data_IF_913781300807
#
_entry.id   IF_913781300807
#
_cell.length_a   1.000
_cell.length_b   1.000
_cell.length_c   1.000
_cell.angle_alpha   90.00
_cell.angle_beta   90.00
_cell.angle_gamma   90.00
#
_symmetry.space_group_name_H-M   'P 1'
#
loop_
_entity.id
_entity.type
_entity.pdbx_description
1 polymer ?
#
# COMPACT_ATOMS: atom_id res chain seq x y z
N UNK A 1 -9.05 -14.60 -20.22
CA UNK A 1 -8.47 -13.43 -19.27
C UNK A 1 -6.49 -12.95 -19.44
N UNK A 2 -6.43 -14.41 -18.49
CA UNK A 2 -5.06 -14.52 -18.48
C UNK A 2 -4.05 -14.30 -19.35
N UNK A 3 -4.01 -14.22 -20.98
CA UNK A 3 -3.48 -13.60 -22.05
C UNK A 3 -3.26 -12.37 -21.68
N UNK A 4 -4.41 -11.81 -21.35
CA UNK A 4 -5.02 -9.92 -21.53
C UNK A 4 -3.83 -9.77 -20.16
N UNK A 5 -4.07 -9.80 -19.37
CA UNK A 5 -3.27 -9.55 -18.34
C UNK A 5 -2.00 -9.56 -18.52
N UNK A 6 -1.46 -10.59 -19.05
CA UNK A 6 -0.02 -10.55 -19.27
C UNK A 6 0.23 -9.93 -20.66
N UNK A 7 -0.56 -9.62 -21.60
CA UNK A 7 -0.60 -8.35 -22.71
C UNK A 7 -0.25 -7.08 -21.88
N UNK A 8 -1.03 -6.87 -21.09
CA UNK A 8 -1.15 -5.55 -20.56
C UNK A 8 -0.05 -5.11 -19.47
N UNK A 9 0.56 -5.96 -18.78
CA UNK A 9 1.15 -5.81 -17.81
C UNK A 9 2.66 -5.88 -18.55
N UNK A 10 2.70 -7.31 -19.54
CA UNK A 10 3.85 -6.88 -20.62
C UNK A 10 4.24 -5.60 -21.17
N UNK A 11 3.05 -5.24 -21.93
CA UNK A 11 3.46 -3.04 -22.41
C UNK A 11 3.39 -2.42 -21.69
N UNK A 12 2.94 -1.94 -20.18
CA UNK A 12 3.42 -1.29 -19.58
C UNK A 12 4.70 -1.39 -19.25
N UNK A 13 4.95 -2.34 -18.50
CA UNK A 13 6.25 -2.21 -18.23
C UNK A 13 7.69 -2.32 -19.01
N UNK A 14 7.12 -2.66 -20.28
CA UNK A 14 7.91 -2.64 -21.50
C UNK A 14 8.43 -1.21 -21.67
N UNK A 15 7.00 -0.58 -22.15
CA UNK A 15 7.21 0.62 -22.36
C UNK A 15 8.08 1.43 -21.23
N UNK A 16 7.84 1.22 -20.08
CA UNK A 16 8.48 2.20 -19.29
C UNK A 16 9.85 1.90 -19.32
N UNK A 17 10.95 0.76 -19.38
CA UNK A 17 11.82 0.03 -19.50
C UNK A 17 12.30 0.73 -20.43
N UNK A 18 11.86 0.61 -21.80
CA UNK A 18 12.21 0.89 -22.77
C UNK A 18 12.35 2.81 -23.18
N UNK A 19 11.61 3.34 -22.72
CA UNK A 19 11.43 5.23 -22.88
C UNK A 19 11.80 5.54 -21.63
N UNK A 20 11.84 4.83 -20.16
CA UNK A 20 12.46 5.76 -19.24
C UNK A 20 13.28 4.74 -18.23
N UNK A 21 14.47 3.67 -18.64
CA UNK A 21 15.30 2.77 -17.91
C UNK A 21 15.55 3.41 -16.74
N UNK A 22 15.52 2.94 -15.53
CA UNK A 22 16.06 3.25 -14.19
C UNK A 22 14.91 3.80 -13.66
N UNK A 23 14.25 4.66 -13.91
CA UNK A 23 13.47 5.70 -13.79
C UNK A 23 11.93 5.02 -12.52
N UNK A 24 11.46 3.95 -12.80
CA UNK A 24 10.47 3.44 -12.35
C UNK A 24 11.19 2.20 -11.30
N UNK A 25 11.71 2.39 -10.16
CA UNK A 25 12.12 1.67 -8.90
C UNK A 25 11.10 0.62 -8.22
N UNK A 26 10.31 0.81 -8.54
CA UNK A 26 9.19 -0.16 -7.89
C UNK A 26 7.59 0.00 -8.56
N UNK A 27 6.67 -1.30 -8.94
CA UNK A 27 5.27 -0.77 -8.97
C UNK A 27 4.15 -1.94 -7.81
N UNK A 28 3.32 -1.21 -7.52
CA UNK A 28 2.30 -1.62 -7.21
C UNK A 28 1.38 -2.59 -8.19
N UNK A 29 1.90 -4.29 -7.43
CA UNK A 29 1.45 -4.85 -9.06
C UNK A 29 -0.01 -5.23 -9.04
N UNK A 30 -0.25 -5.53 -7.55
CA UNK A 30 -1.63 -5.83 -7.09
C UNK A 30 -2.26 -4.59 -6.05
N UNK A 31 -3.03 -3.93 -6.43
CA UNK A 31 -3.83 -3.01 -5.40
C UNK A 31 -5.15 -2.96 -4.97
N UNK A 32 -5.61 -3.26 -3.13
CA UNK A 32 -7.05 -3.49 -2.86
C UNK A 32 -7.46 -4.62 -2.96
N UNK A 33 -7.11 -5.81 -2.73
CA UNK A 33 -7.09 -7.20 -2.80
C UNK A 33 -8.22 -7.71 -1.75
N UNK A 34 -7.84 -7.12 -0.25
CA UNK A 34 -8.37 -7.89 0.21
C UNK A 34 -9.73 -6.50 0.76
N UNK A 35 -11.23 -7.16 0.97
CA UNK A 35 -11.91 -5.81 1.34
C UNK A 35 -11.73 -6.19 3.17
N UNK A 36 -12.99 -5.49 3.76
CA UNK A 36 -12.97 -4.73 5.14
C UNK A 36 -13.11 -6.06 5.85
N UNK A 37 -14.04 -6.34 5.41
CA UNK A 37 -14.54 -7.40 5.80
C UNK A 37 -13.29 -8.79 6.31
N UNK A 38 -12.53 -8.29 5.79
CA UNK A 38 -11.73 -9.15 6.01
C UNK A 38 -11.04 -10.29 5.11
N UNK A 39 -12.27 -10.53 4.02
CA UNK A 39 -12.44 -11.64 2.69
C UNK A 39 -11.29 -11.01 1.93
N UNK A 40 -10.96 -11.76 0.15
CA UNK A 40 -10.63 -10.95 -1.01
C UNK A 40 -11.71 -10.35 -1.22
N UNK A 41 -11.59 -9.16 -1.93
CA UNK A 41 -12.45 -9.04 -2.87
C UNK A 41 -13.40 -9.21 -4.28
N UNK A 42 -14.42 -9.98 -4.30
CA UNK A 42 -15.24 -11.03 -5.67
C UNK A 42 -15.64 -9.56 -6.23
N UNK A 43 -15.76 -8.22 -6.38
CA UNK A 43 -16.33 -7.47 -6.86
C UNK A 43 -15.53 -6.74 -8.05
N UNK A 44 -14.04 -7.74 -7.79
CA UNK A 44 -12.87 -6.73 -9.12
C UNK A 44 -13.36 -7.89 -10.37
N UNK A 45 -13.20 -7.10 -11.54
CA UNK A 45 -13.46 -7.86 -12.69
C UNK A 45 -12.09 -9.16 -13.27
N UNK A 46 -11.08 -9.06 -12.08
CA UNK A 46 -10.42 -10.19 -12.58
C UNK A 46 -10.75 -11.47 -11.79
N UNK A 47 -11.51 -11.12 -10.63
CA UNK A 47 -12.25 -12.42 -9.58
C UNK A 47 -12.69 -12.89 -10.66
N UNK A 48 -13.98 -12.07 -11.06
CA UNK A 48 -14.95 -12.48 -12.23
C UNK A 48 -15.25 -13.09 -12.68
N UNK A 49 -13.83 -12.52 -13.86
CA UNK A 49 -13.03 -13.69 -14.67
C UNK A 49 -12.49 -14.58 -14.23
N UNK A 50 -11.64 -14.54 -13.41
CA UNK A 50 -10.99 -16.32 -13.33
C UNK A 50 -11.87 -17.03 -12.33
N UNK A 51 -12.70 -16.81 -11.58
CA UNK A 51 -13.70 -17.74 -10.86
C UNK A 51 -13.19 -17.86 -9.21
N UNK A 52 -11.82 -17.17 -9.47
CA UNK A 52 -10.78 -17.46 -7.69
C UNK A 52 -9.54 -16.59 -7.57
N UNK A 53 -8.95 -16.39 -6.60
CA UNK A 53 -8.19 -15.32 -6.43
C UNK A 53 -6.42 -15.89 -7.34
N UNK A 54 -6.75 -16.27 -8.12
CA UNK A 54 -5.38 -16.81 -8.85
C UNK A 54 -4.67 -15.73 -9.56
N UNK A 55 -4.93 -14.70 -10.03
CA UNK A 55 -5.09 -13.88 -10.77
C UNK A 55 -4.21 -12.93 -10.09
N UNK A 56 -4.02 -12.85 -8.90
CA UNK A 56 -2.94 -12.34 -7.91
C UNK A 56 -1.81 -12.77 -8.34
N UNK A 57 -1.64 -13.83 -7.86
CA UNK A 57 -0.28 -14.59 -7.96
C UNK A 57 -0.02 -14.35 -9.66
N UNK A 58 -0.59 -14.46 -10.57
CA UNK A 58 -0.50 -14.87 -12.47
C UNK A 58 0.21 -13.32 -12.85
N UNK A 59 -0.89 -11.74 -11.66
CA UNK A 59 -0.02 -10.59 -11.74
C UNK A 59 1.13 -10.55 -11.54
N UNK A 60 1.85 -10.73 -10.43
CA UNK A 60 3.16 -10.76 -10.22
C UNK A 60 4.10 -12.02 -10.65
N UNK A 61 3.56 -13.01 -11.35
CA UNK A 61 4.33 -13.59 -11.90
C UNK A 61 4.39 -12.80 -13.46
N UNK A 62 3.60 -11.93 -14.49
CA UNK A 62 3.74 -11.59 -15.55
C UNK A 62 4.84 -10.05 -14.38
N UNK A 63 4.26 -9.44 -13.59
CA UNK A 63 5.54 -8.10 -13.09
C UNK A 63 6.95 -9.04 -13.26
N UNK A 64 7.25 -9.71 -12.26
CA UNK A 64 8.12 -10.20 -12.64
C UNK A 64 9.00 -10.88 -13.50
N UNK A 65 8.33 -11.39 -14.51
CA UNK A 65 9.13 -11.71 -16.02
C UNK A 65 9.31 -10.67 -16.66
N UNK A 66 8.11 -9.49 -16.80
CA UNK A 66 8.53 -8.49 -17.32
C UNK A 66 9.31 -6.81 -16.74
N UNK A 67 9.12 -6.61 -15.68
CA UNK A 67 9.87 -5.31 -15.02
C UNK A 67 11.32 -5.44 -15.52
N UNK A 68 11.95 -4.32 -15.71
CA UNK A 68 13.29 -4.11 -15.70
C UNK A 68 14.14 -4.66 -14.38
N UNK A 69 15.33 -5.21 -14.21
CA UNK A 69 16.02 -5.99 -13.29
C UNK A 69 16.61 -4.59 -12.13
N UNK A 70 16.00 -5.37 -10.93
CA UNK A 70 16.05 -4.30 -9.82
C UNK A 70 14.98 -3.64 -9.15
N UNK A 71 14.17 -3.58 -10.34
CA UNK A 71 12.60 -3.07 -10.08
C UNK A 71 11.75 -3.54 -8.69
N UNK A 72 11.14 -3.33 -7.54
CA UNK A 72 10.59 -4.05 -6.89
C UNK A 72 9.38 -3.80 -6.90
N UNK A 73 8.18 -5.15 -6.44
CA UNK A 73 7.03 -5.57 -6.83
C UNK A 73 6.12 -5.65 -5.46
N UNK A 74 5.52 -4.70 -5.30
CA UNK A 74 4.36 -4.44 -3.80
C UNK A 74 3.23 -4.82 -4.20
N UNK A 75 2.25 -5.33 -3.07
CA UNK A 75 1.30 -5.51 -2.90
C UNK A 75 0.81 -4.37 -1.59
N UNK A 76 -0.02 -3.56 -2.31
CA UNK A 76 -0.73 -2.34 -2.09
C UNK A 76 -1.76 -2.31 -1.41
N UNK A 77 -2.10 -1.74 -0.12
CA UNK A 77 -3.37 -1.91 0.57
C UNK A 77 -4.00 -0.88 1.70
N UNK A 78 -5.08 -0.21 1.99
CA UNK A 78 -5.47 0.19 2.87
C UNK A 78 -6.26 -0.50 3.93
N UNK A 79 -6.39 0.53 5.07
CA UNK A 79 -6.82 -0.47 6.06
C UNK A 79 -5.81 -1.54 6.69
N UNK A 80 -4.81 -1.62 6.08
CA UNK A 80 -3.80 -2.60 6.67
C UNK A 80 -3.50 -3.05 8.17
N UNK A 81 -3.78 -2.15 9.26
CA UNK A 81 -3.82 -2.46 10.58
C UNK A 81 -5.17 -3.21 11.13
N UNK A 82 -5.98 -2.98 10.24
CA UNK A 82 -7.02 -4.07 10.86
C UNK A 82 -6.77 -5.30 10.96
N UNK A 83 -6.76 -5.79 11.83
CA UNK A 83 -6.02 -7.34 12.54
C UNK A 83 -6.93 -8.25 11.28
N UNK A 84 -8.28 -8.69 11.10
CA UNK A 84 -8.55 -9.47 10.06
C UNK A 84 -8.08 -9.09 8.73
N UNK A 85 -7.95 -8.17 8.45
CA UNK A 85 -7.41 -7.79 6.97
C UNK A 85 -5.78 -7.79 7.33
N UNK A 86 -5.06 -7.03 7.96
CA UNK A 86 -3.70 -7.46 8.14
C UNK A 86 -3.29 -8.86 8.09
N UNK A 87 -3.78 -10.16 8.79
CA UNK A 87 -3.65 -11.05 8.45
C UNK A 87 -3.60 -11.71 7.43
N UNK A 88 -4.65 -11.76 6.83
CA UNK A 88 -4.73 -11.73 4.99
C UNK A 88 -3.85 -11.47 4.54
N UNK A 89 -3.61 -10.31 4.52
CA UNK A 89 -2.84 -9.50 3.69
C UNK A 89 -1.13 -9.91 3.89
N UNK A 90 -1.01 -10.26 5.65
CA UNK A 90 0.38 -10.81 5.61
C UNK A 90 0.55 -12.31 5.11
N UNK A 91 -0.48 -12.89 5.19
CA UNK A 91 -0.54 -14.32 4.61
C UNK A 91 -0.29 -14.38 3.38
N UNK A 92 -0.83 -13.39 2.39
CA UNK A 92 -0.57 -13.17 0.55
C UNK A 92 0.89 -13.02 0.83
N UNK A 93 1.40 -11.57 1.24
CA UNK A 93 2.60 -11.07 1.44
C UNK A 93 3.81 -12.24 1.56
N UNK A 94 3.70 -13.03 2.73
CA UNK A 94 4.48 -14.23 2.61
C UNK A 94 4.34 -15.35 1.29
N UNK A 95 3.22 -15.63 0.72
CA UNK A 95 3.08 -16.70 -0.25
C UNK A 95 3.93 -16.24 -1.04
N UNK A 96 3.74 -14.60 -2.05
CA UNK A 96 4.35 -14.53 -2.80
C UNK A 96 5.79 -13.76 -2.94
N UNK A 97 6.03 -13.43 -1.42
CA UNK A 97 7.56 -13.06 -0.96
C UNK A 97 8.06 -14.61 -1.28
N UNK A 98 7.81 -15.70 -0.54
CA UNK A 98 8.82 -17.27 -0.83
C UNK A 98 8.95 -17.59 -2.12
N UNK A 99 7.56 -16.74 -3.11
CA UNK A 99 7.60 -17.67 -4.38
C UNK A 99 8.90 -16.73 -4.98
N UNK A 100 9.45 -15.70 -4.65
CA UNK A 100 10.29 -14.99 -5.10
C UNK A 100 9.63 -13.93 -5.96
N UNK A 101 8.65 -13.70 -5.72
CA UNK A 101 7.70 -12.78 -6.85
C UNK A 101 7.21 -11.28 -6.07
N UNK A 102 7.39 -11.81 -4.96
CA UNK A 102 6.88 -9.88 -4.33
C UNK A 102 8.62 -9.71 -3.57
N UNK A 103 8.49 -8.35 -3.82
CA UNK A 103 9.79 -7.45 -2.88
C UNK A 103 9.46 -6.75 -1.56
N UNK A 104 8.14 -6.04 -1.57
CA UNK A 104 7.74 -5.70 -0.27
C UNK A 104 5.90 -5.24 -0.58
N UNK A 105 5.63 -4.74 0.71
CA UNK A 105 4.05 -5.06 1.11
C UNK A 105 3.82 -2.73 0.98
N UNK A 106 3.05 -2.60 0.17
CA UNK A 106 2.25 -1.06 0.27
C UNK A 106 1.11 -0.93 1.27
N UNK A 107 1.72 -0.15 2.65
CA UNK A 107 0.82 0.29 3.59
C UNK A 107 0.08 1.88 3.12
N UNK A 108 -1.76 1.68 2.71
CA UNK A 108 -1.69 3.20 1.69
C UNK A 108 -1.71 4.22 2.77
N UNK A 109 -2.34 3.68 4.64
CA UNK A 109 -2.07 4.46 5.44
C UNK A 109 -3.02 5.64 5.44
N UNK A 110 -4.03 5.47 4.94
CA UNK A 110 -5.50 6.70 4.94
C UNK A 110 -5.91 6.86 6.50
N UNK A 111 -5.59 7.37 6.93
CA UNK A 111 -5.71 8.28 8.36
C UNK A 111 -7.16 8.57 8.66
N UNK A 112 -7.23 8.62 9.90
CA UNK A 112 -8.67 9.76 10.51
C UNK A 112 -7.97 10.25 11.86
N UNK A 113 -8.79 11.20 12.28
CA UNK A 113 -8.02 11.92 13.24
C UNK A 113 -7.87 11.10 14.72
N UNK A 114 -8.85 10.12 15.13
CA UNK A 114 -8.62 9.32 16.11
C UNK A 114 -8.95 7.87 15.90
N UNK A 115 -8.02 7.14 14.34
CA UNK A 115 -8.17 5.85 13.90
C UNK A 115 -7.08 6.20 12.77
N UNK A 116 -6.23 4.81 12.62
CA UNK A 116 -6.26 4.13 13.54
C UNK A 116 -5.29 4.43 15.21
N UNK A 117 -5.60 3.86 16.11
CA UNK A 117 -4.57 3.87 17.13
C UNK A 117 -3.00 3.82 17.24
N UNK A 118 -2.26 4.62 17.35
CA UNK A 118 -0.90 4.69 17.34
C UNK A 118 -0.36 3.15 17.12
N UNK A 119 -0.50 2.57 18.12
CA UNK A 119 -0.73 1.21 18.99
C UNK A 119 -0.64 0.05 17.31
N UNK A 120 -2.04 0.30 17.33
CA UNK A 120 -2.52 -0.82 16.35
C UNK A 120 -1.57 -0.46 14.80
N UNK A 121 -1.69 0.49 14.69
CA UNK A 121 -0.26 0.91 13.18
C UNK A 121 0.99 0.68 14.02
N UNK A 122 1.35 0.54 15.02
CA UNK A 122 2.91 -0.36 15.14
C UNK A 122 3.10 -1.42 14.98
N UNK A 123 1.61 -2.32 15.48
CA UNK A 123 1.18 -3.72 15.78
C UNK A 123 2.05 -3.97 14.50
N UNK A 124 1.12 -3.66 13.22
CA UNK A 124 0.87 -3.98 11.86
C UNK A 124 2.32 -3.81 11.35
N UNK A 125 2.71 -2.43 11.29
CA UNK A 125 4.49 -2.52 10.98
C UNK A 125 5.05 -3.78 11.37
N UNK A 126 5.17 -3.81 12.65
CA UNK A 126 6.44 -5.17 13.49
C UNK A 126 6.23 -6.33 12.44
N UNK A 127 4.35 -6.56 12.55
CA UNK A 127 4.10 -8.07 12.25
C UNK A 127 4.77 -8.08 10.17
N UNK A 128 4.63 -6.99 9.67
CA UNK A 128 5.30 -7.13 8.40
C UNK A 128 6.17 -7.30 8.23
N UNK A 129 6.96 -6.19 9.12
CA UNK A 129 9.05 -6.46 8.80
C UNK A 129 9.08 -7.60 9.54
N UNK A 130 8.49 -8.49 10.08
CA UNK A 130 8.58 -9.68 10.84
C UNK A 130 9.14 -10.81 9.87
N UNK A 131 8.69 -10.50 8.15
CA UNK A 131 9.51 -11.21 7.41
C UNK A 131 10.69 -10.84 6.66
N UNK A 132 11.61 -11.95 6.51
CA UNK A 132 12.90 -11.70 6.34
C UNK A 132 13.06 -10.78 4.68
N UNK A 133 13.74 -9.66 4.89
CA UNK A 133 13.86 -9.06 3.45
C UNK A 133 12.96 -8.38 3.06
N UNK A 134 11.69 -8.40 3.38
CA UNK A 134 10.87 -7.46 2.78
C UNK A 134 10.73 -5.91 2.90
N UNK A 135 10.63 -5.58 2.07
CA UNK A 135 10.55 -4.10 1.57
C UNK A 135 9.07 -3.37 2.35
N UNK A 136 9.23 -2.22 2.95
CA UNK A 136 7.83 -1.37 3.04
C UNK A 136 7.74 -0.05 2.76
N UNK A 137 6.58 0.29 1.99
CA UNK A 137 6.45 1.79 1.82
C UNK A 137 4.94 2.13 1.97
N UNK A 138 5.14 3.43 2.81
CA UNK A 138 4.12 3.94 3.11
C UNK A 138 3.46 5.04 1.79
N UNK A 139 2.38 4.57 0.87
CA UNK A 139 2.12 4.81 -0.18
C UNK A 139 1.14 5.81 -0.23
N UNK A 140 0.31 6.07 0.49
CA UNK A 140 -0.71 6.89 -0.06
C UNK A 140 -1.43 8.29 1.55
N UNK A 141 -0.18 8.37 2.11
CA UNK A 141 -0.65 8.78 3.78
C UNK A 141 -1.52 9.82 3.78
N UNK A 142 -2.60 9.83 4.33
CA UNK A 142 -3.22 11.61 4.51
C UNK A 142 -3.85 10.90 5.69
N UNK A 143 -4.28 12.44 6.13
CA UNK A 143 -5.84 12.14 7.45
C UNK A 143 -6.73 13.00 7.14
N UNK A 144 -8.03 12.50 7.28
CA UNK A 144 -9.33 12.96 7.58
C UNK A 144 -9.35 14.05 8.45
N UNK A 145 -9.30 15.43 8.03
CA UNK A 145 -10.27 16.66 9.33
C UNK A 145 -10.73 17.24 8.57
N UNK A 146 -11.54 17.82 9.65
CA UNK A 146 -12.25 18.68 8.72
C UNK A 146 -12.43 19.93 9.80
N UNK A 147 -11.54 20.02 10.84
CA UNK A 147 -11.35 21.30 11.42
C UNK A 147 -9.95 21.86 10.87
N UNK A 148 -10.32 23.04 10.41
CA UNK A 148 -9.07 23.73 9.78
C UNK A 148 -8.86 24.59 10.74
N UNK A 149 -9.45 25.21 11.44
CA UNK A 149 -9.05 26.27 12.46
C UNK A 149 -7.49 25.87 13.28
N UNK A 150 -6.80 27.03 13.47
CA UNK A 150 -5.00 26.68 14.03
C UNK A 150 -5.14 25.26 15.45
N UNK A 151 -6.36 25.15 16.14
CA UNK A 151 -5.87 24.40 17.24
C UNK A 151 -6.56 23.29 16.29
N UNK A 152 -6.89 22.81 15.21
CA UNK A 152 -7.31 21.50 14.52
C UNK A 152 -6.40 20.77 13.72
N UNK A 153 -5.47 22.12 12.99
CA UNK A 153 -4.36 21.65 12.37
C UNK A 153 -3.09 21.94 13.26
N UNK A 154 -3.00 22.11 14.49
CA UNK A 154 -2.22 21.62 15.69
C UNK A 154 -2.33 20.05 15.83
N UNK A 155 -3.43 20.03 16.19
CA UNK A 155 -3.80 18.39 16.49
C UNK A 155 -3.38 17.30 16.01
N UNK A 156 -3.98 18.30 14.29
CA UNK A 156 -3.42 17.14 12.63
C UNK A 156 -1.75 16.88 13.23
N UNK A 157 -1.33 17.67 13.28
CA UNK A 157 0.25 18.17 13.57
C UNK A 157 0.80 17.41 14.22
N UNK A 158 0.66 17.21 15.82
CA UNK A 158 0.44 16.16 16.46
C UNK A 158 0.04 14.98 16.44
N UNK A 159 -0.97 14.78 15.74
CA UNK A 159 -1.17 13.24 15.41
C UNK A 159 -0.19 13.03 14.14
N UNK A 160 0.40 13.38 12.96
CA UNK A 160 1.07 13.33 12.59
C UNK A 160 2.66 12.55 12.92
N UNK A 161 3.07 13.48 13.79
CA UNK A 161 4.15 13.10 14.59
C UNK A 161 4.42 12.00 15.27
N UNK A 162 3.06 11.32 15.83
CA UNK A 162 3.10 10.28 16.81
C UNK A 162 3.39 9.13 15.93
N UNK A 163 2.48 8.98 14.49
CA UNK A 163 3.13 7.94 13.75
C UNK A 163 4.23 8.32 12.96
N UNK A 164 4.68 9.38 12.83
CA UNK A 164 6.18 9.37 12.52
C UNK A 164 7.37 9.30 13.11
N UNK A 165 6.80 9.46 14.40
CA UNK A 165 7.84 8.88 16.05
C UNK A 165 8.14 7.31 15.84
N UNK A 166 6.89 6.61 15.40
CA UNK A 166 6.33 5.09 15.73
C UNK A 166 7.80 4.42 13.91
N UNK A 167 7.21 5.51 12.53
CA UNK A 167 7.81 5.12 11.44
C UNK A 167 9.56 5.08 11.68
N UNK A 168 9.75 6.22 12.25
CA UNK A 168 11.54 7.02 11.94
C UNK A 168 12.23 5.88 13.43
N UNK A 169 11.50 5.62 14.25
CA UNK A 169 12.52 5.03 15.50
C UNK A 169 12.45 3.26 14.61
N UNK A 170 11.55 2.93 14.31
CA UNK A 170 11.32 1.07 13.60
C UNK A 170 12.72 1.30 12.73
N UNK A 171 12.66 2.34 11.87
CA UNK A 171 13.76 2.84 10.87
C UNK A 171 14.80 2.58 11.45
N UNK A 172 15.24 4.06 12.18
CA UNK A 172 16.55 3.79 12.88
C UNK A 172 17.15 2.92 13.79
N UNK A 173 16.47 2.05 14.22
CA UNK A 173 16.64 0.98 14.87
C UNK A 173 16.89 -0.33 13.97
N UNK A 174 16.20 -0.04 12.61
CA UNK A 174 17.00 -1.42 11.71
C UNK A 174 15.35 -2.39 12.21
N UNK A 175 14.07 -2.20 12.37
CA UNK A 175 13.28 -3.14 12.90
C UNK A 175 12.41 -3.15 11.66
N UNK A 176 12.57 -2.37 11.30
CA UNK A 176 11.56 -2.34 9.80
C UNK A 176 12.28 -1.69 8.82
N UNK A 177 12.38 -1.87 7.12
CA UNK A 177 12.88 -1.40 6.26
C UNK A 177 12.04 -1.17 5.68
N UNK A 178 11.92 0.31 6.16
CA UNK A 178 10.62 1.49 5.63
C UNK A 178 11.77 2.09 4.04
N UNK A 179 11.13 2.15 3.02
CA UNK A 179 11.97 2.45 2.13
C UNK A 179 11.32 3.85 1.43
N UNK A 180 9.94 4.00 1.54
CA UNK A 180 9.65 5.28 0.96
C UNK A 180 8.40 5.34 2.16
N UNK A 181 7.97 6.58 1.77
CA UNK A 181 7.03 7.62 2.52
C UNK A 181 6.44 8.22 1.70
N UNK A 182 5.30 8.47 1.25
CA UNK A 182 4.74 9.36 -0.17
C UNK A 182 2.83 9.47 0.68
N UNK A 183 2.86 11.13 0.66
CA UNK A 183 1.73 11.67 0.56
C UNK A 183 0.80 11.74 -0.49
N UNK A 184 -0.33 11.57 -0.35
CA UNK A 184 -1.70 11.23 -1.21
C UNK A 184 -2.08 12.83 -1.36
N UNK A 185 -1.03 13.52 -1.67
CA UNK A 185 -2.12 15.03 -2.38
C UNK A 185 -1.18 16.19 -2.15
N UNK A 186 -0.96 17.37 -3.19
CA UNK A 186 -0.32 18.40 -2.78
C UNK A 186 -0.94 19.68 -2.00
N UNK A 187 -2.17 19.16 -2.16
CA UNK A 187 -3.31 20.30 -1.17
C UNK A 187 -4.39 20.39 -0.91
N UNK A 188 -5.12 20.69 0.17
CA UNK A 188 -6.53 20.59 0.83
C UNK A 188 -7.13 20.70 -0.38
N UNK A 189 -7.47 21.37 -1.27
CA UNK A 189 -8.54 21.66 -2.27
C UNK A 189 -8.78 20.63 -3.26
N UNK A 190 -7.57 19.42 -3.10
CA UNK A 190 -7.38 18.74 -4.58
C UNK A 190 -7.87 17.33 -4.04
N UNK A 191 -7.93 17.29 -2.46
CA UNK A 191 -7.97 15.95 -1.88
C UNK A 191 -8.91 15.31 -1.70
N UNK A 192 -8.79 13.77 -2.62
CA UNK A 192 -9.93 12.85 -2.78
C UNK A 192 -11.14 12.13 -1.46
N UNK A 193 -10.42 13.21 -0.07
CA UNK A 193 -10.86 12.53 1.19
C UNK A 193 -12.55 13.43 1.09
N UNK A 194 -12.33 15.00 0.45
CA UNK A 194 -13.24 15.84 0.67
C UNK A 194 -14.57 14.77 -0.17
N UNK A 195 -14.62 14.08 -1.31
CA UNK A 195 -15.42 13.40 -1.95
C UNK A 195 -16.04 12.44 -1.68
N UNK A 196 -14.93 11.65 -0.62
CA UNK A 196 -15.28 10.43 -0.04
C UNK A 196 -16.33 10.25 0.69
N UNK A 197 -15.48 10.97 1.93
CA UNK A 197 -16.47 11.38 2.91
C UNK A 197 -17.34 12.22 2.60
N UNK A 198 -18.15 12.95 1.61
CA UNK A 198 -19.00 13.67 1.24
C UNK A 198 -19.09 14.79 2.66
N UNK A 199 -18.25 15.46 2.93
CA UNK A 199 -17.81 16.77 3.52
C UNK A 199 -15.85 17.13 3.63
N UNK A 200 -15.78 18.62 3.81
CA UNK A 200 -14.74 18.94 3.21
C UNK A 200 -13.97 18.20 4.67
N UNK A 201 -12.27 17.88 3.89
CA UNK A 201 -11.39 17.19 4.55
C UNK A 201 -10.24 17.87 4.34
N UNK A 202 -9.28 18.16 4.94
CA UNK A 202 -7.84 19.43 5.16
C UNK A 202 -7.27 18.19 6.11
N UNK A 203 -6.37 17.05 4.80
CA UNK A 203 -5.57 15.94 5.16
C UNK A 203 -4.47 16.40 5.12
#
# INVERSE_FOLDING_TARGET
MKKRMESYIKQVLTYCKENYPGLVYAWDVVNEAVGDDGNYRTESMWYETYGDFSYIKDAFTFARKYAEEGTKLFLNDYNEYIAQKRDLLYAKVVELHDAGLLDGVGMQSHWDMDFPSVDLFETALEKYASIDGIEIQLTEIDMHNTDDSEEGLKKQAERYKEFFDVITKMKREGKANITSVTFWGLKDGESWLSGFKGETSYP
#
